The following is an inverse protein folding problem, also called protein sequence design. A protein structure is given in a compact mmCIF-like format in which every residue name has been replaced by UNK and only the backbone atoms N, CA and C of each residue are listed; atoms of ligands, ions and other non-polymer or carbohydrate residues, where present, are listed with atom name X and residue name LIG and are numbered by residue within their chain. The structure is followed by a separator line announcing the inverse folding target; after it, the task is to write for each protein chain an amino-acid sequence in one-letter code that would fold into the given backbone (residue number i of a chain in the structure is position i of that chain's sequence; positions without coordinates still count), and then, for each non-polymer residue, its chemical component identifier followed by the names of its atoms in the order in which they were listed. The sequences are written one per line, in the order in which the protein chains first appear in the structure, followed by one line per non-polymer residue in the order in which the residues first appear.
data_IF_696772553643
#
_entry.id   IF_696772553643
#
_cell.length_a   1.000
_cell.length_b   1.000
_cell.length_c   1.000
_cell.angle_alpha   90.00
_cell.angle_beta   90.00
_cell.angle_gamma   90.00
#
_symmetry.space_group_name_H-M   'P 1'
#
loop_
_entity.id
_entity.type
_entity.pdbx_description
1 polymer ?
#
# COMPACT_ATOMS: atom_id res chain seq x y z
N UNK A 1 14.48 10.66 6.73
CA UNK A 1 13.25 9.56 7.15
C UNK A 1 11.94 9.60 6.64
N UNK A 2 10.92 10.54 7.21
CA UNK A 2 10.12 10.56 7.13
C UNK A 2 8.91 10.79 6.47
N UNK A 3 9.99 11.97 5.25
CA UNK A 3 9.72 12.64 4.04
C UNK A 3 10.07 11.11 3.11
N UNK A 4 10.76 10.27 3.40
CA UNK A 4 11.38 9.30 2.53
C UNK A 4 10.33 8.30 2.39
N UNK A 5 9.86 8.04 3.97
CA UNK A 5 8.97 6.79 3.98
C UNK A 5 7.46 7.53 3.25
N UNK A 6 7.06 8.36 3.70
CA UNK A 6 5.60 8.81 2.95
C UNK A 6 5.77 8.99 1.80
N UNK A 7 6.79 9.52 0.83
CA UNK A 7 7.23 8.92 -0.73
C UNK A 7 6.84 7.45 -1.20
N UNK A 8 7.16 6.55 -0.17
CA UNK A 8 7.33 5.19 -0.66
C UNK A 8 5.62 4.75 -0.25
N UNK A 9 4.78 5.29 0.93
CA UNK A 9 3.70 4.85 0.98
C UNK A 9 2.78 5.66 -0.20
N UNK A 10 3.15 6.43 -0.57
CA UNK A 10 2.48 7.31 -2.08
C UNK A 10 2.47 6.54 -3.17
N UNK A 11 3.74 6.05 -3.55
CA UNK A 11 4.00 5.53 -4.52
C UNK A 11 3.67 4.06 -4.12
N UNK A 12 3.51 3.45 -3.16
CA UNK A 12 2.56 1.91 -3.18
C UNK A 12 1.05 2.32 -3.28
N UNK A 13 0.54 3.24 -2.68
CA UNK A 13 -1.02 3.92 -2.81
C UNK A 13 -0.81 4.03 -4.72
N UNK A 14 -0.59 4.54 -4.78
CA UNK A 14 -0.87 5.33 -6.78
C UNK A 14 -0.86 3.78 -7.89
N UNK A 15 0.06 2.83 -6.85
CA UNK A 15 0.42 1.38 -7.90
C UNK A 15 -1.06 0.40 -7.42
N UNK A 16 -1.20 0.64 -5.99
CA UNK A 16 -2.44 0.15 -5.23
C UNK A 16 -3.99 0.37 -6.36
N UNK A 17 -3.74 1.54 -6.49
CA UNK A 17 -5.24 2.33 -6.95
C UNK A 17 -5.26 2.00 -8.34
N UNK A 18 -4.20 1.53 -9.23
CA UNK A 18 -4.00 1.55 -10.40
C UNK A 18 -4.17 -0.07 -10.86
N UNK A 19 -3.95 -0.70 -10.03
CA UNK A 19 -4.19 -2.02 -10.03
C UNK A 19 -5.45 -2.34 -9.71
N UNK A 20 -6.44 -1.73 -8.60
CA UNK A 20 -7.40 -2.44 -8.47
C UNK A 20 -8.60 -1.36 -9.75
N UNK A 21 -8.08 -0.33 -9.78
CA UNK A 21 -8.92 0.05 -11.52
C UNK A 21 -9.07 -1.03 -12.45
N UNK A 22 -7.92 -1.50 -12.92
CA UNK A 22 -7.23 -2.77 -13.42
C UNK A 22 -8.38 -3.71 -13.32
N UNK A 23 -7.76 -4.09 -12.11
CA UNK A 23 -9.11 -5.66 -11.74
C UNK A 23 -10.16 -5.35 -11.90
N UNK A 24 -10.97 -4.25 -11.57
CA UNK A 24 -12.19 -4.05 -11.42
C UNK A 24 -12.69 -3.79 -13.18
N UNK A 25 -11.77 -3.22 -14.11
CA UNK A 25 -11.66 -3.60 -15.27
C UNK A 25 -11.63 -4.74 -16.20
N UNK A 26 -11.43 -6.27 -15.67
CA UNK A 26 -11.25 -7.64 -15.47
C UNK A 26 -9.90 -8.01 -16.33
N UNK A 27 -8.86 -6.88 -16.12
CA UNK A 27 -7.99 -7.33 -16.22
C UNK A 27 -6.78 -8.50 -15.09
N UNK A 28 -6.26 -9.71 -15.33
CA UNK A 28 -5.26 -9.51 -14.62
C UNK A 28 -4.47 -9.59 -14.11
N UNK A 29 -4.33 -9.21 -13.06
CA UNK A 29 -2.73 -8.64 -12.32
C UNK A 29 -1.80 -9.54 -12.18
N UNK A 30 -0.62 -9.51 -11.96
CA UNK A 30 0.62 -10.48 -11.21
C UNK A 30 0.29 -9.38 -9.68
N UNK A 31 -0.22 -9.79 -8.99
CA UNK A 31 0.38 -9.17 -7.71
C UNK A 31 1.44 -9.55 -7.12
N UNK A 32 2.61 -10.50 -7.30
CA UNK A 32 3.98 -10.60 -7.04
C UNK A 32 4.42 -10.12 -6.87
N UNK A 33 4.80 -9.58 -5.42
CA UNK A 33 5.98 -8.98 -4.92
C UNK A 33 5.37 -7.94 -4.07
N UNK A 34 3.58 -7.07 -4.48
CA UNK A 34 2.94 -6.75 -3.12
C UNK A 34 3.15 -7.01 -1.98
N UNK A 35 3.62 -8.24 -1.77
CA UNK A 35 3.76 -8.14 0.21
C UNK A 35 5.30 -7.98 0.28
N UNK A 36 5.77 -8.49 -0.15
CA UNK A 36 7.13 -7.63 -0.09
C UNK A 36 7.66 -6.50 -0.18
N UNK A 37 7.37 -5.43 -0.38
CA UNK A 37 7.04 -3.73 -0.70
C UNK A 37 6.03 -3.62 1.08
N UNK A 38 4.96 -4.26 1.40
CA UNK A 38 4.66 -3.99 2.23
C UNK A 38 5.31 -4.17 3.25
N UNK A 39 5.62 -5.40 3.40
CA UNK A 39 6.66 -5.93 4.74
C UNK A 39 7.36 -5.20 5.22
N UNK A 40 8.14 -4.46 3.69
CA UNK A 40 9.14 -3.59 3.70
C UNK A 40 9.06 -2.22 3.96
N UNK A 41 7.74 -1.92 4.14
CA UNK A 41 7.21 -0.58 4.70
C UNK A 41 6.85 -0.66 6.09
N UNK A 42 6.26 -1.70 6.15
CA UNK A 42 5.78 -1.88 7.59
C UNK A 42 6.99 -2.48 8.59
N UNK A 43 8.21 -2.79 8.07
CA UNK A 43 9.29 -3.02 9.14
C UNK A 43 10.13 -1.21 9.10
N UNK A 44 9.99 -0.45 7.98
CA UNK A 44 10.46 0.41 8.07
C UNK A 44 9.76 1.22 9.58
N UNK A 45 8.66 1.18 9.05
CA UNK A 45 7.61 2.21 10.05
C UNK A 45 7.50 1.79 11.39
N UNK A 46 7.81 0.31 11.66
CA UNK A 46 7.76 -0.34 13.09
C UNK A 46 9.14 0.45 13.82
N UNK A 47 10.35 0.56 12.98
CA UNK A 47 11.45 0.97 13.95
C UNK A 47 11.35 2.51 13.98
N UNK A 48 10.32 3.35 13.76
CA UNK A 48 10.25 4.65 13.75
C UNK A 48 10.18 5.42 15.28
N UNK A 49 10.30 6.58 15.66
CA UNK A 49 9.95 6.69 16.96
C UNK A 49 8.73 7.30 16.92
N UNK A 50 7.73 6.65 17.56
CA UNK A 50 6.35 6.73 17.58
C UNK A 50 5.58 8.06 16.95
N UNK A 51 6.28 9.50 17.20
CA UNK A 51 5.73 10.53 16.83
C UNK A 51 5.97 10.98 15.43
N UNK A 52 7.26 10.23 15.10
CA UNK A 52 7.40 10.60 13.80
C UNK A 52 6.45 9.52 12.71
N UNK A 53 5.66 8.23 13.05
CA UNK A 53 5.18 7.49 12.99
C UNK A 53 4.23 7.62 12.50
N UNK A 54 3.52 8.44 13.88
CA UNK A 54 1.63 9.12 13.71
C UNK A 54 1.96 9.58 12.66
N UNK A 55 3.18 10.52 12.14
CA UNK A 55 2.85 11.51 10.97
C UNK A 55 1.89 11.02 9.79
N UNK A 56 2.42 9.66 9.94
CA UNK A 56 2.30 8.66 8.58
C UNK A 56 0.59 8.02 8.52
N UNK A 57 0.10 7.98 9.70
CA UNK A 57 -1.18 7.53 9.86
C UNK A 57 -2.13 7.59 8.73
N UNK A 58 -2.35 8.85 8.22
CA UNK A 58 -3.45 9.33 6.86
C UNK A 58 -2.81 8.10 6.29
N UNK A 59 -1.78 8.37 5.57
CA UNK A 59 -1.13 8.16 4.29
C UNK A 59 -1.48 6.21 4.84
N UNK A 60 -0.69 5.77 5.83
CA UNK A 60 -1.17 4.39 5.53
C UNK A 60 -2.69 3.69 5.67
N UNK A 61 -3.61 4.71 6.16
CA UNK A 61 -5.06 4.32 6.47
C UNK A 61 -5.44 4.29 5.13
N UNK A 62 -5.22 5.34 4.03
CA UNK A 62 -5.58 5.48 3.06
C UNK A 62 -4.96 4.24 2.18
N UNK A 63 -3.64 3.71 2.29
CA UNK A 63 -3.41 2.35 1.24
C UNK A 63 -3.81 1.46 1.82
N UNK A 64 -4.18 1.30 3.19
CA UNK A 64 -4.72 0.26 3.68
C UNK A 64 -6.47 -0.05 3.29
N UNK A 65 -6.97 1.03 3.13
CA UNK A 65 -8.49 0.77 2.15
C UNK A 65 -8.17 0.81 0.22
N UNK A 66 -7.02 1.30 -0.22
CA UNK A 66 -7.12 0.82 -1.24
C UNK A 66 -6.89 -0.55 -1.42
N UNK A 67 -5.75 -1.46 -0.66
CA UNK A 67 -5.76 -2.29 -0.74
C UNK A 67 -6.46 -3.64 -0.65
N UNK A 68 -7.84 -3.29 0.93
CA UNK A 68 -9.03 -3.48 0.69
C UNK A 68 -9.57 -3.72 -0.44
N UNK A 69 -9.77 -2.45 -0.96
CA UNK A 69 -10.69 -2.66 -2.20
C UNK A 69 -9.73 -2.99 -3.91
N UNK A 70 -8.56 -3.08 -3.67
CA UNK A 70 -8.13 -4.33 -4.99
C UNK A 70 -8.46 -5.71 -4.33
N UNK A 71 -8.36 -6.05 -3.17
CA UNK A 71 -8.74 -7.29 -2.75
C UNK A 71 -10.23 -8.01 -2.97
N UNK A 72 -11.14 -7.12 -2.37
CA UNK A 72 -12.47 -7.14 -3.58
C UNK A 72 -12.75 -6.57 -4.36
N UNK A 73 -11.92 -6.39 -5.61
CA UNK A 73 -11.87 -6.64 -6.97
C UNK A 73 -11.67 -7.79 -7.84
N UNK A 74 -10.90 -8.46 -7.17
CA UNK A 74 -9.79 -10.28 -7.43
C UNK A 74 -10.99 -11.31 -7.18
N UNK A 75 -11.36 -11.98 -7.91
CA UNK A 75 -12.19 -12.91 -7.49
C UNK A 75 -11.29 -14.18 -6.78
N UNK A 76 -11.27 -14.78 -6.09
CA UNK A 76 -11.19 -15.24 -5.18
C UNK A 76 -10.76 -16.70 -6.06
N UNK A 77 -9.36 -17.39 -5.70
CA UNK A 77 -8.63 -18.26 -6.27
C UNK A 77 -9.19 -19.50 -6.12
#
# INVERSE_FOLDING_TARGET
MTQTTLAAIEALHDTVVMARILAANGRQIDLAGLDVEAAGLCATVQRMPRHRAKLLCPALEALAQEVEGLAAAIPPP
#
